data_IF_951410291824
#
_entry.id   IF_951410291824
#
_cell.length_a   1.000
_cell.length_b   1.000
_cell.length_c   1.000
_cell.angle_alpha   90.00
_cell.angle_beta   90.00
_cell.angle_gamma   90.00
#
_symmetry.space_group_name_H-M   'P 1'
#
loop_
_entity.id
_entity.type
_entity.pdbx_description
1 polymer ?
#
# COMPACT_ATOMS: atom_id res chain seq x y z
N UNK A 1 11.88 20.71 6.98
CA UNK A 1 12.08 19.04 6.93
C UNK A 1 11.07 17.97 6.10
N UNK A 2 10.17 18.34 5.19
CA UNK A 2 8.70 18.31 4.92
C UNK A 2 9.25 17.04 3.39
N UNK A 3 10.07 15.95 2.79
CA UNK A 3 10.25 15.37 2.01
C UNK A 3 10.45 14.18 1.72
N UNK A 4 9.34 13.23 2.42
CA UNK A 4 9.19 12.02 2.21
C UNK A 4 7.44 11.68 1.70
N UNK A 5 6.66 12.53 1.84
CA UNK A 5 5.13 12.35 1.31
C UNK A 5 5.10 12.68 -0.10
N UNK A 6 6.18 13.30 -0.80
CA UNK A 6 5.92 13.97 -2.07
C UNK A 6 5.86 13.25 -3.18
N UNK A 7 6.38 11.72 -3.10
CA UNK A 7 6.72 11.15 -4.32
C UNK A 7 6.51 9.70 -4.85
N UNK A 8 5.29 9.57 -3.86
CA UNK A 8 4.77 8.18 -4.11
C UNK A 8 3.89 8.19 -5.00
N UNK A 9 3.12 8.84 -4.67
CA UNK A 9 1.60 9.01 -5.93
C UNK A 9 2.36 10.03 -7.38
N UNK A 10 2.79 10.46 -7.35
CA UNK A 10 3.42 11.68 -8.61
C UNK A 10 4.25 11.21 -9.54
N UNK A 11 5.39 9.85 -9.16
CA UNK A 11 5.78 9.36 -9.76
C UNK A 11 4.83 8.25 -10.65
N UNK A 12 4.09 8.28 -10.68
CA UNK A 12 2.89 6.70 -10.92
C UNK A 12 2.61 7.88 -12.47
N UNK A 13 2.47 9.05 -12.47
CA UNK A 13 1.56 9.64 -13.70
C UNK A 13 2.45 10.10 -14.58
N UNK A 14 3.64 9.56 -14.92
CA UNK A 14 4.54 10.30 -16.13
C UNK A 14 5.76 8.85 -16.81
N UNK A 15 5.03 7.79 -17.22
CA UNK A 15 5.92 7.73 -18.53
C UNK A 15 4.82 6.53 -19.25
N UNK A 16 4.10 6.46 -20.11
CA UNK A 16 3.27 5.42 -21.04
C UNK A 16 3.00 3.74 -20.43
N UNK A 17 2.19 3.39 -21.67
CA UNK A 17 1.33 2.29 -21.27
C UNK A 17 1.78 1.09 -21.24
N UNK A 18 1.87 0.42 -19.83
CA UNK A 18 2.23 -0.85 -20.10
C UNK A 18 1.50 -1.82 -19.34
N UNK A 19 0.30 -2.22 -20.79
CA UNK A 19 -1.05 -3.02 -20.34
C UNK A 19 -0.76 -4.26 -19.94
N UNK A 20 0.47 -5.12 -20.23
CA UNK A 20 0.94 -6.72 -19.53
C UNK A 20 1.57 -7.05 -18.20
N UNK A 21 1.47 -5.85 -17.23
CA UNK A 21 2.58 -7.00 -16.01
C UNK A 21 1.62 -7.22 -15.07
N UNK A 22 0.79 -6.44 -14.64
CA UNK A 22 0.28 -6.46 -13.31
C UNK A 22 -1.25 -7.72 -12.48
N UNK A 23 -1.28 -8.39 -13.98
CA UNK A 23 -2.19 -9.55 -14.24
C UNK A 23 -1.62 -10.99 -13.56
N UNK A 24 0.02 -10.58 -13.13
CA UNK A 24 0.52 -11.93 -12.74
C UNK A 24 1.03 -12.56 -11.34
N UNK A 25 1.14 -10.98 -10.51
CA UNK A 25 1.24 -11.87 -8.88
C UNK A 25 0.36 -11.91 -8.07
N UNK A 26 -1.15 -12.12 -8.50
CA UNK A 26 -1.73 -12.79 -7.45
C UNK A 26 -1.64 -14.33 -7.43
N UNK A 27 -1.21 -15.43 -6.51
CA UNK A 27 -1.80 -17.00 -7.04
C UNK A 27 -3.31 -16.98 -6.71
N UNK A 28 -4.26 -16.07 -6.92
CA UNK A 28 -5.51 -16.82 -7.41
C UNK A 28 -6.24 -16.45 -8.40
N UNK A 29 -5.77 -16.74 -9.41
CA UNK A 29 -6.39 -16.22 -10.81
C UNK A 29 -4.91 -16.77 -11.79
N UNK A 30 -4.51 -17.95 -12.04
CA UNK A 30 -4.25 -18.28 -12.90
C UNK A 30 -5.60 -19.27 -13.37
N UNK A 31 -6.19 -18.53 -13.80
CA UNK A 31 -7.73 -19.24 -14.75
C UNK A 31 -7.67 -18.00 -16.09
N UNK A 32 -6.56 -18.99 -16.91
CA UNK A 32 -6.55 -18.46 -17.84
C UNK A 32 -7.22 -17.15 -18.47
N UNK A 33 -6.71 -15.45 -18.00
CA UNK A 33 -7.17 -14.65 -19.23
C UNK A 33 -6.18 -15.01 -20.21
N UNK A 34 -6.98 -16.68 -21.18
CA UNK A 34 -6.65 -16.37 -22.70
C UNK A 34 -8.18 -16.69 -23.44
N UNK A 35 -9.20 -15.52 -23.18
CA UNK A 35 -10.41 -16.12 -23.95
C UNK A 35 -10.00 -16.21 -25.33
N UNK A 36 -10.36 -17.80 -25.77
CA UNK A 36 -11.51 -18.21 -26.72
C UNK A 36 -12.57 -16.90 -26.94
N UNK A 37 -12.65 -16.95 -28.12
CA UNK A 37 -13.62 -16.11 -28.81
C UNK A 37 -14.96 -16.95 -28.97
N UNK A 38 -14.67 -18.20 -28.52
CA UNK A 38 -16.43 -18.89 -29.15
C UNK A 38 -16.95 -19.20 -27.29
N UNK A 39 -16.53 -19.57 -26.32
CA UNK A 39 -17.29 -19.92 -24.92
C UNK A 39 -17.68 -18.39 -24.08
N UNK A 40 -18.44 -17.67 -25.41
CA UNK A 40 -18.86 -16.36 -24.90
C UNK A 40 -20.17 -16.25 -24.40
N UNK A 41 -21.18 -16.85 -24.75
CA UNK A 41 -22.50 -16.18 -24.27
C UNK A 41 -23.13 -17.49 -23.27
N UNK A 42 -22.89 -18.71 -23.23
CA UNK A 42 -23.47 -19.43 -22.11
C UNK A 42 -22.39 -19.71 -20.74
N UNK A 43 -21.25 -19.25 -20.89
CA UNK A 43 -20.86 -18.91 -19.68
C UNK A 43 -20.79 -17.34 -18.68
N UNK A 44 -21.54 -16.62 -20.03
CA UNK A 44 -21.42 -15.11 -19.32
C UNK A 44 -22.77 -15.27 -18.99
N UNK A 45 -24.09 -16.12 -19.34
CA UNK A 45 -25.52 -16.58 -19.25
C UNK A 45 -25.26 -17.24 -17.86
N UNK A 46 -24.41 -18.33 -17.38
CA UNK A 46 -24.44 -18.94 -15.95
C UNK A 46 -23.93 -18.05 -14.75
N UNK A 47 -23.04 -17.23 -15.45
CA UNK A 47 -22.43 -15.88 -14.56
C UNK A 47 -23.95 -14.57 -13.72
N UNK A 48 -24.25 -13.90 -14.51
CA UNK A 48 -25.47 -13.75 -14.64
C UNK A 48 -26.66 -14.39 -13.71
N UNK A 49 -26.99 -15.20 -14.23
CA UNK A 49 -27.73 -16.12 -13.38
C UNK A 49 -27.29 -16.58 -12.12
N UNK A 50 -26.25 -16.56 -12.10
CA UNK A 50 -25.41 -16.79 -10.33
C UNK A 50 -25.88 -15.68 -9.36
N UNK A 51 -25.19 -14.32 -10.15
CA UNK A 51 -25.15 -13.47 -9.78
C UNK A 51 -27.03 -12.73 -9.63
N UNK A 52 -27.97 -13.19 -10.10
CA UNK A 52 -29.38 -13.00 -10.07
C UNK A 52 -29.90 -13.62 -8.99
N UNK A 53 -29.05 -14.72 -8.50
CA UNK A 53 -29.55 -15.86 -7.87
C UNK A 53 -28.76 -15.26 -6.54
N UNK A 54 -27.96 -14.33 -5.73
CA UNK A 54 -27.61 -13.87 -5.19
C UNK A 54 -25.76 -13.98 -5.01
N UNK A 55 -25.12 -14.71 -5.62
CA UNK A 55 -23.59 -15.28 -5.64
C UNK A 55 -23.26 -13.76 -5.49
N UNK A 56 -22.28 -13.28 -4.47
CA UNK A 56 -21.61 -11.96 -4.65
C UNK A 56 -20.23 -12.29 -5.36
N UNK A 57 -19.67 -13.35 -5.43
CA UNK A 57 -18.47 -13.33 -5.95
C UNK A 57 -18.85 -13.38 -7.77
N UNK A 58 -19.65 -14.36 -7.96
CA UNK A 58 -20.36 -14.22 -9.19
C UNK A 58 -21.07 -12.66 -10.01
N UNK A 59 -21.86 -12.16 -8.88
CA UNK A 59 -21.80 -10.82 -9.04
C UNK A 59 -20.71 -9.59 -9.53
N UNK A 60 -19.34 -9.75 -8.86
CA UNK A 60 -18.25 -9.24 -8.75
C UNK A 60 -17.22 -9.88 -10.17
N UNK A 61 -17.60 -10.71 -11.05
CA UNK A 61 -17.18 -11.20 -11.80
C UNK A 61 -17.76 -10.29 -13.29
N UNK A 62 -19.48 -11.06 -13.07
CA UNK A 62 -19.77 -9.81 -13.89
C UNK A 62 -20.18 -8.60 -13.90
N UNK A 63 -19.96 -7.96 -13.04
CA UNK A 63 -19.42 -6.25 -13.22
C UNK A 63 -18.26 -6.43 -13.64
N UNK A 64 -17.38 -6.97 -13.66
CA UNK A 64 -15.91 -6.76 -14.05
C UNK A 64 -16.29 -6.81 -15.17
N UNK A 65 -16.25 -7.67 -15.92
CA UNK A 65 -16.38 -8.07 -17.21
C UNK A 65 -17.13 -7.22 -18.15
N UNK A 66 -18.48 -6.63 -17.42
CA UNK A 66 -19.16 -5.38 -17.98
C UNK A 66 -18.26 -4.26 -18.43
N UNK A 67 -17.54 -3.88 -16.97
CA UNK A 67 -16.71 -2.65 -17.02
C UNK A 67 -15.72 -2.70 -17.82
N UNK A 68 -15.18 -3.66 -18.48
CA UNK A 68 -13.78 -3.66 -19.61
C UNK A 68 -14.18 -3.84 -21.22
N UNK A 69 -15.78 -4.10 -20.86
CA UNK A 69 -16.32 -4.08 -22.27
C UNK A 69 -16.79 -2.95 -22.42
N UNK A 70 -17.65 -1.95 -21.64
CA UNK A 70 -17.24 -0.63 -21.46
C UNK A 70 -16.34 0.34 -21.40
N UNK A 71 -15.28 0.09 -21.57
CA UNK A 71 -13.65 0.96 -21.63
C UNK A 71 -13.20 0.57 -22.45
N UNK A 72 -13.27 -0.53 -23.28
CA UNK A 72 -13.38 -0.64 -24.87
C UNK A 72 -14.17 -0.30 -25.85
N UNK A 73 -15.47 -0.43 -25.91
CA UNK A 73 -16.29 0.17 -26.46
C UNK A 73 -16.99 1.30 -26.29
N UNK A 74 -16.49 2.13 -24.82
CA UNK A 74 -17.13 3.81 -24.89
C UNK A 74 -18.71 3.70 -24.22
N UNK A 75 -18.76 2.14 -24.10
CA UNK A 75 -20.52 1.90 -24.08
C UNK A 75 -21.09 2.23 -22.48
N UNK A 76 -21.91 3.17 -22.15
CA UNK A 76 -22.26 3.60 -21.05
C UNK A 76 -23.20 2.27 -20.27
N UNK A 77 -23.91 1.94 -21.08
CA UNK A 77 -25.01 1.02 -20.84
C UNK A 77 -24.52 -0.13 -19.97
N UNK A 78 -22.95 -0.77 -20.72
CA UNK A 78 -22.53 -1.57 -20.22
C UNK A 78 -21.40 -1.27 -18.37
N UNK A 79 -21.43 -0.26 -18.79
CA UNK A 79 -20.73 0.54 -17.72
C UNK A 79 -21.79 0.51 -16.04
N UNK A 80 -23.15 1.10 -16.71
CA UNK A 80 -24.10 1.23 -15.48
C UNK A 80 -24.65 -0.30 -15.38
N UNK A 81 -24.52 -1.45 -15.89
CA UNK A 81 -24.89 -2.92 -15.59
C UNK A 81 -23.52 -3.13 -14.73
N UNK A 82 -22.36 -3.03 -15.27
CA UNK A 82 -21.12 -3.36 -14.44
C UNK A 82 -20.93 -2.76 -12.98
N UNK A 83 -21.62 -1.43 -12.67
CA UNK A 83 -21.19 -0.73 -11.63
C UNK A 83 -22.84 -1.20 -11.13
N UNK A 84 -23.87 -1.74 -11.16
CA UNK A 84 -24.70 -2.23 -10.93
C UNK A 84 -24.47 -3.73 -9.97
N UNK A 85 -23.48 -4.25 -10.86
CA UNK A 85 -23.30 -5.46 -10.26
C UNK A 85 -22.07 -5.70 -9.78
N UNK A 86 -21.53 -4.38 -9.29
CA UNK A 86 -20.04 -4.43 -7.98
C UNK A 86 -20.96 -3.85 -7.01
N UNK A 87 -21.91 -2.97 -7.13
CA UNK A 87 -22.72 -2.36 -5.92
C UNK A 87 -23.62 -4.01 -5.20
N UNK A 88 -24.16 -4.71 -5.82
CA UNK A 88 -24.52 -5.90 -5.56
C UNK A 88 -24.04 -6.73 -4.87
N UNK A 89 -22.63 -6.97 -5.21
CA UNK A 89 -22.10 -7.86 -4.42
C UNK A 89 -21.48 -7.07 -3.23
N UNK A 90 -21.21 -5.77 -3.75
CA UNK A 90 -20.49 -5.07 -2.19
C UNK A 90 -21.68 -5.43 -0.68
N UNK A 91 -22.91 -5.15 -1.43
CA UNK A 91 -24.32 -4.85 -0.83
C UNK A 91 -24.51 -6.87 0.10
N UNK A 92 -24.26 -7.63 -0.77
CA UNK A 92 -23.89 -9.11 -0.11
C UNK A 92 -22.62 -8.99 0.98
N UNK A 93 -21.99 -7.97 1.28
CA UNK A 93 -20.70 -8.29 1.72
C UNK A 93 -19.88 -8.93 1.34
N UNK A 94 -19.88 -8.35 -0.03
CA UNK A 94 -18.22 -9.07 -0.30
C UNK A 94 -17.30 -7.93 -0.17
N UNK A 95 -16.50 -7.41 0.12
CA UNK A 95 -15.32 -6.25 0.46
C UNK A 95 -14.31 -6.18 -0.46
N UNK A 96 -13.70 -7.11 -1.43
CA UNK A 96 -13.36 -6.79 -2.30
C UNK A 96 -14.04 -6.08 -3.77
N UNK A 97 -15.74 -6.29 -3.73
CA UNK A 97 -15.89 -5.70 -4.61
C UNK A 97 -16.04 -4.21 -4.54
N UNK A 98 -16.54 -3.81 -3.26
CA UNK A 98 -16.31 -2.07 -2.43
C UNK A 98 -15.12 -1.64 -2.73
N UNK A 99 -13.69 -2.15 -2.57
CA UNK A 99 -12.98 -1.86 -2.52
C UNK A 99 -11.97 -1.42 -4.42
N UNK A 100 -12.79 -2.37 -5.29
CA UNK A 100 -12.65 -2.50 -6.37
C UNK A 100 -13.78 -1.43 -7.21
N UNK A 101 -14.50 -1.05 -6.74
CA UNK A 101 -15.48 0.30 -7.24
C UNK A 101 -14.26 1.98 -6.90
N UNK A 102 -13.91 1.79 -5.59
CA UNK A 102 -13.20 2.59 -4.91
C UNK A 102 -11.77 2.73 -5.63
N UNK A 103 -11.57 1.88 -6.17
CA UNK A 103 -10.06 2.32 -7.18
C UNK A 103 -10.26 2.66 -8.57
N UNK A 104 -11.50 2.12 -9.20
CA UNK A 104 -11.82 2.44 -9.89
C UNK A 104 -12.14 4.24 -9.97
N UNK A 105 -12.64 4.28 -9.31
CA UNK A 105 -13.14 5.84 -9.35
C UNK A 105 -11.71 6.48 -8.66
N UNK A 106 -11.07 6.41 -8.31
CA UNK A 106 -9.94 6.46 -7.49
C UNK A 106 -8.92 7.16 -8.40
N UNK A 107 -9.18 5.93 -9.53
CA UNK A 107 -8.07 6.40 -10.59
C UNK A 107 -8.55 6.54 -11.55
N UNK A 108 -9.80 6.97 -12.08
CA UNK A 108 -9.92 7.12 -13.33
C UNK A 108 -10.07 5.98 -14.32
N UNK A 109 -10.59 4.90 -13.80
CA UNK A 109 -9.98 3.90 -14.84
C UNK A 109 -11.38 3.32 -14.86
N UNK A 110 -11.80 3.06 -16.09
CA UNK A 110 -13.45 2.43 -16.58
C UNK A 110 -14.45 3.23 -16.51
N UNK A 111 -14.31 4.34 -15.28
CA UNK A 111 -15.69 5.17 -15.05
C UNK A 111 -14.73 6.97 -14.80
N UNK A 112 -15.53 8.06 -15.01
CA UNK A 112 -14.53 9.24 -15.10
C UNK A 112 -14.00 9.32 -13.65
N UNK A 113 -13.02 10.26 -12.85
CA UNK A 113 -12.72 10.37 -11.48
C UNK A 113 -13.30 10.71 -10.85
N UNK A 114 -13.73 10.33 -9.79
CA UNK A 114 -14.42 10.85 -8.42
C UNK A 114 -13.61 10.58 -7.52
N UNK A 115 -13.37 11.18 -6.77
CA UNK A 115 -12.41 10.83 -5.21
C UNK A 115 -13.40 11.15 -4.08
N UNK A 116 -14.93 11.37 -3.88
CA UNK A 116 -15.59 11.37 -3.02
C UNK A 116 -16.41 10.26 -3.37
N UNK A 117 -16.53 9.81 -4.45
CA UNK A 117 -17.42 8.30 -4.72
C UNK A 117 -16.08 7.40 -4.16
N UNK A 118 -15.11 7.32 -4.92
CA UNK A 118 -13.71 6.72 -4.28
C UNK A 118 -14.12 6.66 -2.73
N UNK A 119 -13.55 7.47 -1.90
CA UNK A 119 -13.91 7.48 0.02
C UNK A 119 -15.39 6.55 0.17
N UNK A 120 -16.57 7.09 -0.74
CA UNK A 120 -17.75 6.07 -0.23
C UNK A 120 -17.36 4.63 -0.60
N UNK A 121 -17.05 4.21 -1.51
CA UNK A 121 -16.72 2.90 -2.08
C UNK A 121 -15.90 2.19 -0.85
N UNK A 122 -14.48 3.24 -0.46
CA UNK A 122 -13.26 2.34 0.01
C UNK A 122 -13.88 2.51 1.69
N UNK A 123 -14.74 2.99 2.42
CA UNK A 123 -15.54 3.25 3.67
C UNK A 123 -16.27 1.84 3.60
N UNK A 124 -16.96 1.73 2.89
CA UNK A 124 -17.82 0.55 2.84
C UNK A 124 -17.06 -0.21 2.66
N UNK A 125 -15.81 -1.04 1.65
CA UNK A 125 -14.98 -1.30 2.14
C UNK A 125 -14.47 -1.81 3.60
N UNK A 126 -14.03 -0.87 3.73
CA UNK A 126 -13.43 -0.81 5.28
C UNK A 126 -14.08 -1.14 6.55
N UNK A 127 -15.39 -0.72 6.45
CA UNK A 127 -16.53 -1.29 7.15
C UNK A 127 -16.78 -2.50 7.20
N UNK A 128 -16.71 -3.38 6.12
CA UNK A 128 -16.85 -4.73 6.14
C UNK A 128 -15.79 -5.63 6.50
N UNK A 129 -14.67 -4.91 7.11
CA UNK A 129 -13.63 -5.33 7.61
C UNK A 129 -11.95 -5.12 6.57
N UNK A 130 -12.58 -5.08 5.12
CA UNK A 130 -11.55 -4.80 4.20
C UNK A 130 -10.31 -4.20 4.72
N UNK A 131 -8.88 -4.53 5.23
CA UNK A 131 -7.61 -3.57 5.63
C UNK A 131 -6.76 -2.92 5.05
N UNK A 132 -7.40 -3.31 3.38
CA UNK A 132 -6.32 -2.63 2.24
C UNK A 132 -7.40 -1.28 1.89
N UNK A 133 -8.67 -1.72 2.16
CA UNK A 133 -9.33 -0.16 1.85
C UNK A 133 -8.99 0.37 3.61
N UNK A 134 -8.86 0.16 4.42
CA UNK A 134 -8.73 0.83 5.96
C UNK A 134 -7.35 1.48 5.43
N UNK A 135 -5.88 1.11 4.73
CA UNK A 135 -4.88 1.28 4.55
C UNK A 135 -5.20 2.64 3.38
N UNK A 136 -6.04 2.55 2.34
CA UNK A 136 -5.96 3.06 0.72
C UNK A 136 -7.16 4.42 1.70
N UNK A 137 -7.82 4.51 2.74
CA UNK A 137 -7.94 5.75 3.26
C UNK A 137 -7.73 6.48 4.20
N UNK A 138 -6.65 5.66 5.04
CA UNK A 138 -5.70 6.24 6.04
C UNK A 138 -4.84 7.06 4.95
N UNK A 139 -3.89 6.66 3.92
CA UNK A 139 -2.93 7.32 3.23
C UNK A 139 -4.07 8.66 2.50
N UNK A 140 -5.15 8.21 1.95
CA UNK A 140 -5.45 9.33 1.38
C UNK A 140 -6.14 10.66 2.19
N UNK A 141 -6.57 10.28 3.20
CA UNK A 141 -6.20 11.89 4.42
C UNK A 141 -5.20 12.37 4.81
N UNK A 142 -4.13 10.88 5.02
CA UNK A 142 -2.70 11.74 5.58
C UNK A 142 -2.03 12.22 4.41
N UNK A 143 -2.09 11.97 3.42
CA UNK A 143 -1.30 12.62 2.26
C UNK A 143 -1.95 14.31 1.87
N UNK A 144 -3.46 14.37 2.20
CA UNK A 144 -4.00 15.81 2.06
C UNK A 144 -3.88 16.33 0.10
N UNK A 145 -3.49 15.43 -0.79
CA UNK A 145 -3.19 15.51 -1.73
C UNK A 145 -4.38 15.86 -2.57
N UNK A 146 -5.74 15.09 -3.05
CA UNK A 146 -6.89 15.07 -3.02
C UNK A 146 -8.23 15.44 -2.17
N UNK A 147 -7.77 15.49 -0.91
CA UNK A 147 -8.82 15.78 0.09
C UNK A 147 -8.21 16.64 1.09
N UNK A 148 -8.71 17.35 1.90
CA UNK A 148 -8.10 18.34 2.93
C UNK A 148 -7.68 16.84 3.81
N UNK A 149 -6.41 17.39 4.15
CA UNK A 149 -5.47 16.14 5.40
C UNK A 149 -6.12 16.72 6.55
N UNK A 150 -6.41 14.81 6.80
CA UNK A 150 -6.65 14.99 8.05
C UNK A 150 -6.07 13.82 9.13
N UNK A 151 -5.15 13.97 9.57
CA UNK A 151 -3.96 13.34 10.42
C UNK A 151 -5.09 12.18 11.49
N UNK A 152 -5.98 13.28 11.82
CA UNK A 152 -6.50 12.17 13.13
C UNK A 152 -7.50 10.83 12.59
N UNK A 153 -8.03 11.40 11.18
CA UNK A 153 -8.66 10.03 10.25
C UNK A 153 -8.01 9.39 9.71
N UNK A 154 -7.10 9.63 9.33
CA UNK A 154 -5.96 8.93 9.06
C UNK A 154 -5.39 7.92 9.92
N UNK A 155 -4.62 8.25 11.07
CA UNK A 155 -4.93 7.62 12.19
C UNK A 155 -5.62 6.60 12.53
N UNK A 156 -6.75 7.09 12.75
CA UNK A 156 -8.03 6.06 13.39
C UNK A 156 -8.43 4.70 12.12
N UNK A 157 -8.17 4.86 10.54
CA UNK A 157 -7.74 4.26 9.62
C UNK A 157 -7.30 2.96 9.72
N UNK A 158 -6.04 4.11 10.29
CA UNK A 158 -4.59 3.22 10.30
C UNK A 158 -4.51 1.84 11.44
N UNK A 159 -4.81 2.79 12.52
CA UNK A 159 -5.19 1.55 13.52
C UNK A 159 -6.86 0.44 14.02
N UNK A 160 -7.41 0.96 12.90
CA UNK A 160 -8.58 0.19 12.82
C UNK A 160 -8.17 -1.31 11.61
N UNK A 161 -6.99 -1.03 10.29
CA UNK A 161 -6.39 -2.01 9.59
C UNK A 161 -5.30 -2.64 10.96
N UNK A 162 -4.32 -2.49 11.85
CA UNK A 162 -4.04 -2.60 12.35
C UNK A 162 -4.26 -3.83 13.32
N UNK A 163 -5.59 -3.16 13.58
CA UNK A 163 -6.61 -3.85 15.01
C UNK A 163 -7.32 -5.42 14.27
N UNK A 164 -6.91 -5.43 13.22
CA UNK A 164 -7.67 -6.66 12.26
C UNK A 164 -6.75 -7.79 12.61
N UNK A 165 -6.93 -8.97 13.54
CA UNK A 165 -6.46 -10.00 13.81
C UNK A 165 -6.70 -11.22 12.30
N UNK A 166 -6.99 -11.22 11.20
CA UNK A 166 -7.32 -11.90 10.46
C UNK A 166 -6.21 -11.59 9.00
N UNK A 167 -5.94 -10.41 9.24
CA UNK A 167 -5.29 -9.60 8.06
C UNK A 167 -3.88 -10.08 8.29
N UNK A 168 -3.42 -10.65 7.08
CA UNK A 168 -2.00 -11.07 6.45
C UNK A 168 -1.22 -9.68 6.71
N UNK A 169 -0.33 -9.51 7.43
CA UNK A 169 0.60 -7.98 8.24
C UNK A 169 1.57 -8.14 6.59
N UNK A 170 1.80 -8.91 5.67
CA UNK A 170 2.21 -8.50 4.51
C UNK A 170 1.42 -8.66 3.18
N UNK A 171 0.36 -9.18 3.07
CA UNK A 171 -0.19 -9.12 2.20
C UNK A 171 -1.05 -8.02 2.07
N UNK A 172 -1.43 -7.54 2.96
CA UNK A 172 -2.43 -6.59 3.44
C UNK A 172 -1.32 -5.17 3.90
N UNK A 173 -0.26 -5.19 3.46
CA UNK A 173 0.94 -4.34 4.03
C UNK A 173 0.80 -3.50 4.56
N UNK A 174 0.34 -4.12 6.07
CA UNK A 174 -0.01 -3.74 6.95
C UNK A 174 1.45 -3.10 7.71
N UNK A 175 2.65 -3.37 7.83
CA UNK A 175 3.91 -2.64 7.94
C UNK A 175 4.18 -1.55 7.49
N UNK A 176 3.47 -0.60 6.50
CA UNK A 176 3.55 0.50 5.69
C UNK A 176 2.67 1.27 6.96
N UNK A 177 1.34 0.33 7.08
CA UNK A 177 0.98 1.18 8.09
C UNK A 177 1.19 1.65 9.27
N UNK A 178 1.74 0.40 10.06
CA UNK A 178 2.45 0.60 10.90
C UNK A 178 3.31 1.53 10.96
N UNK A 179 4.22 1.87 10.01
CA UNK A 179 5.05 2.91 10.01
C UNK A 179 4.56 3.88 9.52
N UNK A 180 3.69 4.63 8.85
CA UNK A 180 3.19 5.57 9.04
C UNK A 180 2.28 5.98 10.28
N UNK A 181 1.43 4.94 11.30
CA UNK A 181 1.38 5.40 12.42
C UNK A 181 2.39 5.60 13.05
N UNK A 182 3.05 5.08 13.20
CA UNK A 182 4.48 5.21 14.05
C UNK A 182 5.05 6.56 13.92
N UNK A 183 5.16 7.44 12.60
CA UNK A 183 5.79 8.40 12.51
C UNK A 183 4.23 9.49 13.14
N UNK A 184 3.57 9.31 12.65
CA UNK A 184 2.22 10.16 13.51
C UNK A 184 2.09 10.33 15.03
N UNK A 185 2.33 9.53 15.48
CA UNK A 185 2.92 9.27 17.33
C UNK A 185 4.16 9.68 17.62
N UNK A 186 5.41 9.43 16.47
CA UNK A 186 6.19 10.36 17.49
C UNK A 186 6.26 11.65 17.23
N UNK A 187 6.05 12.57 16.01
CA UNK A 187 5.78 13.62 15.87
C UNK A 187 4.79 14.52 16.65
N UNK A 188 3.51 13.76 16.97
CA UNK A 188 2.58 13.54 17.31
C UNK A 188 1.53 14.82 16.53
N UNK A 189 1.68 14.40 15.51
CA UNK A 189 0.69 15.18 14.46
C UNK A 189 -0.57 14.87 14.51
N UNK A 190 -1.73 15.10 14.64
CA UNK A 190 -3.37 15.02 14.56
C UNK A 190 -3.54 14.01 15.87
N UNK A 191 -2.92 12.97 16.78
CA UNK A 191 -3.10 12.10 17.82
C UNK A 191 -2.40 12.44 19.09
N UNK A 192 -1.90 13.75 19.37
CA UNK A 192 -1.30 13.40 20.49
C UNK A 192 0.46 12.70 20.44
N UNK A 193 1.62 13.16 21.13
CA UNK A 193 3.05 12.09 20.51
C UNK A 193 2.43 11.13 21.89
N UNK A 194 2.93 10.19 20.93
CA UNK A 194 3.47 8.95 22.13
C UNK A 194 4.38 8.02 21.55
N UNK A 195 6.03 9.07 21.58
CA UNK A 195 6.86 7.92 21.20
C UNK A 195 7.39 6.35 21.81
N UNK A 196 7.01 6.05 22.59
CA UNK A 196 7.01 4.82 22.65
C UNK A 196 5.89 4.00 22.01
N UNK A 197 4.63 4.11 21.60
CA UNK A 197 4.34 3.42 20.89
C UNK A 197 4.76 3.49 19.12
N UNK A 198 4.75 4.80 18.94
CA UNK A 198 5.83 5.04 17.76
C UNK A 198 6.62 4.11 17.51
N UNK A 199 7.70 3.37 18.13
CA UNK A 199 8.97 3.11 18.45
C UNK A 199 8.55 1.19 18.36
N UNK A 200 7.31 1.14 19.24
CA UNK A 200 7.08 -0.37 19.24
C UNK A 200 6.04 -0.71 18.02
N UNK A 201 5.47 0.32 16.73
CA UNK A 201 4.85 0.31 15.36
C UNK A 201 6.04 -0.11 14.66
N UNK A 202 7.35 1.09 14.80
CA UNK A 202 8.29 0.60 13.91
C UNK A 202 9.33 -1.16 14.12
N UNK A 203 9.37 -1.51 15.27
CA UNK A 203 9.75 -2.33 15.66
C UNK A 203 8.88 -3.84 14.80
N UNK A 204 7.24 -3.74 15.23
CA UNK A 204 6.87 -4.67 14.61
C UNK A 204 6.92 -4.70 13.27
N UNK A 205 7.30 -3.84 12.22
CA UNK A 205 7.24 -3.77 11.16
C UNK A 205 8.69 -4.38 10.59
N UNK A 206 9.64 -3.87 11.30
CA UNK A 206 10.52 -4.48 10.94
C UNK A 206 11.12 -6.02 11.52
N UNK A 207 10.45 -6.33 12.32
CA UNK A 207 10.28 -7.58 12.72
C UNK A 207 9.55 -8.78 12.13
N UNK A 208 8.05 -8.52 11.58
CA UNK A 208 7.32 -8.94 10.55
C UNK A 208 7.85 -8.99 9.66
N UNK A 209 8.33 -8.29 8.73
CA UNK A 209 7.93 -7.77 7.21
C UNK A 209 9.41 -7.68 6.95
N UNK A 210 10.81 -7.43 8.04
CA UNK A 210 11.64 -6.87 7.26
C UNK A 210 11.95 -5.05 6.64
N UNK A 211 10.94 -4.50 6.90
CA UNK A 211 10.21 -3.31 6.54
C UNK A 211 11.49 -2.43 6.14
N UNK A 212 12.35 -1.93 5.35
CA UNK A 212 13.20 -1.03 5.26
C UNK A 212 13.56 0.32 5.96
N UNK A 213 12.19 0.85 5.89
CA UNK A 213 11.95 2.03 6.05
C UNK A 213 11.28 2.24 7.56
N UNK A 214 10.67 0.69 8.22
CA UNK A 214 10.81 0.82 9.19
C UNK A 214 11.83 0.65 10.38
N UNK A 215 12.67 -0.20 10.03
CA UNK A 215 14.24 -0.38 10.21
C UNK A 215 15.22 0.48 10.69
N UNK A 216 15.36 1.41 9.63
CA UNK A 216 15.78 2.77 9.74
C UNK A 216 15.16 3.55 10.32
N UNK A 217 14.05 4.12 10.69
CA UNK A 217 13.32 4.85 11.40
C UNK A 217 13.47 4.19 12.82
N UNK A 218 13.47 2.90 13.49
CA UNK A 218 13.96 1.92 14.61
C UNK A 218 15.51 2.53 14.82
N UNK A 219 15.79 2.16 13.71
CA UNK A 219 17.80 2.72 14.33
C UNK A 219 17.91 4.18 14.61
N UNK A 220 17.05 4.87 13.78
CA UNK A 220 16.82 6.56 14.53
C UNK A 220 16.30 6.47 15.59
N UNK A 221 15.29 5.91 16.18
CA UNK A 221 14.90 6.08 17.30
C UNK A 221 15.71 5.28 18.45
N UNK A 222 16.88 4.57 18.14
CA UNK A 222 17.68 4.29 19.56
C UNK A 222 18.89 5.03 19.40
N UNK A 223 19.23 6.03 17.94
CA UNK A 223 20.26 7.01 18.07
C UNK A 223 19.77 8.27 18.72
N UNK A 224 18.39 8.58 18.85
CA UNK A 224 17.54 9.62 19.18
C UNK A 224 16.85 9.76 20.42
N UNK A 225 16.85 8.60 21.14
CA UNK A 225 16.05 7.71 22.36
C UNK A 225 14.57 8.44 22.33
N UNK A 226 13.98 8.41 20.99
CA UNK A 226 12.48 7.95 20.53
C UNK A 226 11.94 6.58 21.11
N UNK A 227 11.04 7.42 22.35
CA UNK A 227 10.33 5.87 22.86
C UNK A 227 11.57 5.19 23.75
N UNK A 228 12.10 5.61 24.16
CA UNK A 228 13.67 4.87 25.38
C UNK A 228 14.77 5.47 25.42
N UNK A 229 15.63 4.82 26.13
CA UNK A 229 17.18 5.47 26.50
C UNK A 229 17.81 5.54 25.11
N UNK A 230 18.79 6.62 24.41
CA UNK A 230 19.74 6.45 23.93
C UNK A 230 20.97 5.29 23.61
N UNK A 231 20.67 4.22 22.81
CA UNK A 231 21.64 3.16 22.59
C UNK A 231 22.27 3.39 21.17
N UNK A 232 23.42 3.84 21.18
CA UNK A 232 24.35 4.00 20.29
C UNK A 232 24.46 3.00 19.69
N UNK A 233 25.32 1.75 20.13
CA UNK A 233 25.72 0.30 19.80
C UNK A 233 24.47 -0.10 19.03
N UNK A 234 23.14 -0.40 19.58
CA UNK A 234 21.96 -0.82 18.80
C UNK A 234 21.61 -0.08 17.67
N UNK A 235 21.70 1.31 17.67
CA UNK A 235 21.62 2.04 16.68
C UNK A 235 22.25 1.69 15.47
N UNK A 236 23.84 1.71 15.33
CA UNK A 236 24.79 1.47 14.63
C UNK A 236 24.18 -0.15 13.85
N UNK A 237 24.08 -0.95 14.43
CA UNK A 237 23.78 -2.18 14.21
C UNK A 237 22.40 -2.16 13.65
N UNK A 238 21.36 -1.50 13.86
CA UNK A 238 19.96 -1.40 13.32
C UNK A 238 19.81 -0.76 11.91
N UNK A 239 20.82 -0.04 11.86
CA UNK A 239 21.47 1.13 10.15
C UNK A 239 22.06 0.14 9.09
N UNK A 240 22.98 -0.80 9.83
CA UNK A 240 23.51 -1.51 9.46
C UNK A 240 22.63 -3.01 8.24
N UNK A 241 21.54 -3.19 9.62
CA UNK A 241 20.24 -4.13 9.24
C UNK A 241 18.89 -3.19 8.02
N UNK A 242 19.31 -2.02 7.94
CA UNK A 242 18.52 -0.98 7.50
C UNK A 242 18.88 -1.22 6.14
N UNK A 243 20.23 -0.78 5.87
CA UNK A 243 21.05 -0.61 4.67
C UNK A 243 20.97 -1.78 4.11
N UNK A 244 21.50 -3.23 4.55
CA UNK A 244 21.20 -4.51 3.79
C UNK A 244 19.75 -4.73 3.44
N UNK A 245 18.86 -4.76 4.44
CA UNK A 245 17.47 -4.39 4.09
C UNK A 245 17.11 -3.30 2.69
N UNK A 246 17.26 -2.54 2.00
CA UNK A 246 17.32 -1.32 1.45
C UNK A 246 17.72 -2.05 0.40
N UNK A 247 18.74 -2.66 0.47
CA UNK A 247 19.60 -3.53 -0.96
C UNK A 247 19.15 -4.33 -1.49
N UNK A 248 18.07 -5.11 -0.31
CA UNK A 248 17.60 -6.39 -0.85
C UNK A 248 16.16 -6.42 -1.37
N UNK A 249 15.63 -4.83 -0.82
CA UNK A 249 14.08 -4.75 -0.96
C UNK A 249 13.61 -4.75 -2.74
N UNK A 250 14.27 -4.87 -3.55
CA UNK A 250 13.99 -4.79 -4.85
C UNK A 250 12.51 -4.69 -5.45
N UNK A 251 11.83 -5.50 -6.01
CA UNK A 251 10.20 -5.34 -6.34
C UNK A 251 9.47 -5.73 -4.74
N UNK A 252 10.11 -6.67 -3.57
CA UNK A 252 9.12 -6.97 -2.82
C UNK A 252 8.84 -5.27 -2.00
N UNK A 253 9.25 -4.59 -1.91
CA UNK A 253 9.28 -3.39 -0.73
C UNK A 253 8.29 -1.99 -2.26
N UNK A 254 8.16 -2.39 -3.28
CA UNK A 254 8.07 -1.36 -4.35
C UNK A 254 9.38 -0.26 -4.33
N UNK A 255 10.31 -0.23 -3.91
CA UNK A 255 12.17 0.33 -3.88
C UNK A 255 12.16 0.49 -5.04
N UNK A 256 12.23 1.61 -5.84
CA UNK A 256 13.32 1.81 -6.64
C UNK A 256 14.61 1.74 -6.20
N UNK A 257 15.75 1.32 -7.44
CA UNK A 257 17.50 1.27 -6.57
C UNK A 257 17.64 2.92 -6.50
N UNK A 258 17.72 3.40 -7.08
CA UNK A 258 17.89 5.17 -7.09
C UNK A 258 17.00 5.78 -5.69
N UNK A 259 15.94 5.01 -5.42
CA UNK A 259 15.31 5.24 -3.82
C UNK A 259 16.00 5.00 -2.92
N UNK A 260 16.34 3.39 -2.81
CA UNK A 260 17.53 2.95 -1.86
C UNK A 260 18.30 3.15 -1.84
N UNK A 261 19.18 3.63 -3.10
CA UNK A 261 20.68 4.32 -2.59
C UNK A 261 20.49 5.89 -2.17
N UNK A 262 19.18 6.16 -2.27
CA UNK A 262 19.49 7.86 -1.54
C UNK A 262 19.16 7.14 0.21
N UNK A 263 18.63 6.27 0.09
CA UNK A 263 18.17 6.59 1.73
C UNK A 263 19.73 5.29 2.45
N UNK A 264 19.94 4.52 1.85
CA UNK A 264 21.21 4.30 2.12
C UNK A 264 22.62 5.20 1.91
N UNK A 265 22.36 6.41 1.53
CA UNK A 265 23.32 7.43 1.51
C UNK A 265 22.69 8.45 2.74
N UNK A 266 21.82 8.54 3.29
CA UNK A 266 21.23 9.33 4.62
C UNK A 266 21.60 8.15 5.56
N UNK A 267 21.26 6.77 5.66
CA UNK A 267 21.71 6.24 6.91
C UNK A 267 23.53 6.59 6.80
N UNK A 268 24.27 6.40 5.19
CA UNK A 268 25.77 6.71 5.80
C UNK A 268 26.35 8.00 6.49
N UNK A 269 25.67 9.20 6.10
CA UNK A 269 25.71 9.91 6.62
C UNK A 269 25.45 10.22 8.47
N UNK A 270 24.13 9.49 8.98
CA UNK A 270 23.78 9.04 10.22
C UNK A 270 24.84 8.50 11.13
N UNK A 271 25.11 7.16 9.93
CA UNK A 271 26.69 6.42 11.13
C UNK A 271 27.65 7.42 11.23
N UNK A 272 28.73 7.78 10.06
CA UNK A 272 29.37 8.95 10.30
C UNK A 272 29.60 9.92 11.28
N UNK A 273 28.05 10.17 11.80
CA UNK A 273 27.62 11.36 12.29
C UNK A 273 27.98 10.63 13.74
N UNK A 274 27.72 9.70 14.08
CA UNK A 274 27.46 8.59 15.36
C UNK A 274 28.86 7.90 15.48
N UNK A 275 29.58 7.57 14.45
CA UNK A 275 31.00 7.23 14.84
C UNK A 275 31.70 7.15 13.25
N UNK A 276 32.28 8.32 13.36
CA UNK A 276 33.59 8.75 12.26
C UNK A 276 34.49 7.88 12.17
N UNK A 277 34.44 7.13 10.80
CA UNK A 277 36.15 6.39 10.70
C UNK A 277 35.93 4.81 11.20
N UNK A 278 34.99 4.33 11.26
CA UNK A 278 34.49 2.68 11.50
C UNK A 278 34.42 1.76 10.56
N UNK A 279 35.12 0.61 10.86
CA UNK A 279 34.83 -0.09 9.78
C UNK A 279 32.90 -0.71 9.39
N UNK A 280 32.06 0.00 9.95
CA UNK A 280 30.90 0.11 9.31
C UNK A 280 30.93 0.86 8.76
N UNK A 281 30.70 1.72 8.67
CA UNK A 281 30.95 3.02 7.95
C UNK A 281 31.15 2.54 6.17
N UNK A 282 32.56 1.95 6.16
CA UNK A 282 32.94 0.93 4.91
C UNK A 282 31.91 -0.44 4.37
N UNK A 283 31.42 -1.20 5.33
CA UNK A 283 30.36 -1.61 4.92
C UNK A 283 29.41 -1.38 4.87
N UNK A 284 28.77 -0.25 4.76
CA UNK A 284 27.61 0.17 4.52
C UNK A 284 27.27 0.86 3.13
N UNK A 285 28.79 1.50 2.74
CA UNK A 285 29.57 1.93 1.92
C UNK A 285 29.28 0.52 0.54
N UNK A 286 29.75 -0.22 1.10
CA UNK A 286 29.52 -1.15 0.67
C UNK A 286 27.97 -1.73 -0.10
N UNK A 287 27.14 -2.40 0.82
CA UNK A 287 26.61 -2.16 0.65
C UNK A 287 25.36 -1.08 -0.42
N UNK A 288 25.62 -0.42 -0.36
CA UNK A 288 25.20 0.88 -1.46
C UNK A 288 25.68 0.85 -2.85
N UNK A 289 26.89 -0.23 -3.17
CA UNK A 289 27.85 -0.15 -4.55
C UNK A 289 27.19 -1.33 -4.44
N UNK A 290 26.46 -2.39 -3.87
CA UNK A 290 26.03 -4.11 -4.49
C UNK A 290 24.40 -3.50 -5.00
N UNK A 291 23.84 -2.24 -4.68
CA UNK A 291 22.59 -1.78 -5.02
C UNK A 291 22.40 -1.87 -6.55
N UNK A 292 21.92 -2.78 -6.66
CA UNK A 292 21.74 -3.28 -8.71
C UNK A 292 21.70 -1.86 -9.19
N UNK A 293 23.05 -1.90 -9.79
CA UNK A 293 23.47 -0.96 -10.92
C UNK A 293 22.27 -1.11 -12.06
N UNK A 294 21.54 -0.47 -12.84
CA UNK A 294 20.67 -0.87 -13.93
C UNK A 294 21.42 -1.76 -14.51
#
# INVERSE_FOLDING_TARGET
>A
MNVLMRNTISRALSATPLIAAWLAATPFVAFSANADPGGGMAARMSLETSAEAGDPFAAFVAGRRHLIAAGNSGNAEDRRIGLGFIAQAADAGFAPAARFAGSLYLNGELVERDVNAAITWFTRAAKLGDTAAQHDLGDLYAEGDLVPQDLTLAALWYETALANPEADYTMNRLYEVAYELGALYADGLGIGADPVKARALWQEAADKAGYPPAIKALAKAYSDGIGGPVDRGKALDTYLDAATAFRAAGIHFRIGPDAARREVADILDRVRLLEAGSHLVKRIEKEMEEIAIP
#
